data_IF_546462329192
#
_entry.id   IF_546462329192
#
_cell.length_a   1.000
_cell.length_b   1.000
_cell.length_c   1.000
_cell.angle_alpha   90.00
_cell.angle_beta   90.00
_cell.angle_gamma   90.00
#
_symmetry.space_group_name_H-M   'P 1'
#
loop_
_entity.id
_entity.type
_entity.pdbx_description
1 polymer ?
#
# COMPACT_ATOMS: atom_id res chain seq x y z
N UNK A 1 -61.75 70.22 -6.00
CA UNK A 1 -62.02 68.01 -5.31
C UNK A 1 -61.05 67.80 -5.36
N UNK A 2 -60.30 67.66 -3.77
CA UNK A 2 -59.04 66.84 -3.26
C UNK A 2 -59.55 65.89 -2.17
N UNK A 3 -58.84 64.78 -2.83
CA UNK A 3 -58.19 63.56 -1.91
C UNK A 3 -58.66 62.65 -2.71
N UNK A 4 -57.76 61.29 -2.13
CA UNK A 4 -56.74 61.02 -0.77
C UNK A 4 -55.05 60.45 -1.48
N UNK A 5 -54.08 60.69 -0.09
CA UNK A 5 -52.84 60.23 0.07
C UNK A 5 -53.58 58.18 -0.26
N UNK A 6 -52.29 57.81 0.27
CA UNK A 6 -51.00 57.43 1.10
C UNK A 6 -49.85 56.83 0.47
N UNK A 7 -48.57 56.22 1.03
CA UNK A 7 -47.00 56.79 1.64
C UNK A 7 -46.37 55.69 0.80
N UNK A 8 -45.39 56.05 1.86
CA UNK A 8 -44.16 54.85 1.64
C UNK A 8 -43.27 54.90 0.26
N UNK A 9 -41.99 55.42 0.90
CA UNK A 9 -40.59 55.78 0.48
C UNK A 9 -40.19 54.61 1.17
N UNK A 10 -40.19 53.15 0.92
CA UNK A 10 -39.51 52.34 1.62
C UNK A 10 -39.67 51.03 0.88
N UNK A 11 -38.33 51.18 -0.40
CA UNK A 11 -38.79 49.66 -0.79
C UNK A 11 -37.29 49.69 -2.24
N UNK A 12 -36.20 50.63 -1.62
CA UNK A 12 -35.46 50.77 -3.02
C UNK A 12 -33.54 50.19 -2.48
N UNK A 13 -33.93 49.57 -0.98
CA UNK A 13 -32.79 49.10 -0.37
C UNK A 13 -33.07 47.78 -0.07
N UNK A 14 -34.24 46.88 -0.20
CA UNK A 14 -33.80 45.00 -0.54
C UNK A 14 -33.73 44.78 -1.65
N UNK A 15 -33.50 45.35 -2.57
CA UNK A 15 -32.96 44.70 -4.04
C UNK A 15 -31.73 44.29 -4.42
N UNK A 16 -30.75 44.50 -3.10
CA UNK A 16 -29.51 44.55 -3.29
C UNK A 16 -29.58 42.65 -2.61
N UNK A 17 -30.10 42.23 -1.91
CA UNK A 17 -29.99 40.66 -1.59
C UNK A 17 -30.35 39.34 -2.38
N UNK A 18 -30.97 39.86 -3.40
CA UNK A 18 -31.42 38.53 -4.52
C UNK A 18 -30.25 38.76 -5.87
N UNK A 19 -29.77 38.99 -5.60
CA UNK A 19 -28.15 38.73 -6.22
C UNK A 19 -28.62 37.16 -5.55
N UNK A 20 -29.17 36.31 -6.58
CA UNK A 20 -28.74 34.56 -6.80
C UNK A 20 -27.50 34.36 -7.06
N UNK A 21 -26.69 33.70 -6.03
CA UNK A 21 -25.53 33.31 -6.63
C UNK A 21 -25.76 32.47 -7.76
N UNK A 22 -24.99 33.41 -8.73
CA UNK A 22 -25.24 32.40 -10.05
C UNK A 22 -23.81 31.36 -10.15
N UNK A 23 -24.52 30.37 -9.27
CA UNK A 23 -23.84 28.77 -9.16
C UNK A 23 -23.54 29.00 -10.89
N UNK A 24 -22.17 28.41 -10.61
CA UNK A 24 -21.32 28.13 -12.00
C UNK A 24 -22.21 26.59 -12.50
N UNK A 25 -23.05 26.78 -13.03
CA UNK A 25 -23.49 25.50 -13.18
C UNK A 25 -22.67 24.62 -14.12
N UNK A 26 -21.95 23.57 -13.27
CA UNK A 26 -21.21 22.92 -14.13
C UNK A 26 -21.50 21.70 -14.94
N UNK A 27 -21.81 21.95 -16.30
CA UNK A 27 -22.34 20.66 -17.34
C UNK A 27 -22.16 19.64 -16.55
N UNK A 28 -22.90 18.91 -16.98
CA UNK A 28 -22.72 17.15 -16.29
C UNK A 28 -21.95 16.47 -17.26
N UNK A 29 -21.28 15.39 -16.79
CA UNK A 29 -20.80 14.70 -17.33
C UNK A 29 -21.48 13.47 -18.08
N UNK A 30 -21.40 13.48 -19.22
CA UNK A 30 -22.81 11.73 -19.94
C UNK A 30 -21.46 10.66 -19.91
N UNK A 31 -21.83 9.70 -19.15
CA UNK A 31 -21.36 8.39 -19.16
C UNK A 31 -22.17 7.32 -19.60
N UNK A 32 -21.59 6.70 -20.94
CA UNK A 32 -22.21 5.49 -21.53
C UNK A 32 -21.89 4.31 -21.31
N UNK A 33 -22.56 2.95 -20.99
CA UNK A 33 -22.01 1.99 -20.64
C UNK A 33 -22.78 0.90 -21.41
N UNK A 34 -22.18 0.13 -22.54
CA UNK A 34 -23.06 -1.17 -23.15
C UNK A 34 -22.03 -2.40 -22.07
N UNK A 35 -23.18 -2.64 -21.49
CA UNK A 35 -22.81 -4.55 -21.11
C UNK A 35 -22.95 -5.35 -22.21
N UNK A 36 -23.99 -5.19 -23.39
CA UNK A 36 -24.14 -6.38 -24.36
C UNK A 36 -22.71 -6.59 -25.17
N UNK A 37 -22.04 -5.59 -25.12
CA UNK A 37 -20.56 -5.35 -26.06
C UNK A 37 -19.32 -6.08 -25.51
N UNK A 38 -19.09 -6.81 -25.26
CA UNK A 38 -17.75 -6.99 -24.20
C UNK A 38 -16.53 -6.95 -25.91
N UNK A 39 -15.55 -6.05 -25.76
CA UNK A 39 -14.22 -5.37 -26.42
C UNK A 39 -13.12 -6.65 -26.60
N UNK A 40 -12.58 -6.84 -25.29
CA UNK A 40 -11.71 -7.60 -24.49
C UNK A 40 -11.12 -8.01 -23.68
N UNK A 41 -10.58 -9.09 -22.99
CA UNK A 41 -10.36 -8.73 -21.50
C UNK A 41 -9.66 -8.08 -20.71
N UNK A 42 -10.06 -7.87 -19.41
CA UNK A 42 -9.48 -6.82 -18.98
C UNK A 42 -9.06 -7.96 -17.35
N UNK A 43 -7.56 -7.55 -17.52
CA UNK A 43 -6.79 -8.49 -16.35
C UNK A 43 -6.37 -7.80 -15.51
N UNK A 44 -6.79 -7.91 -14.17
CA UNK A 44 -6.39 -7.04 -12.99
C UNK A 44 -4.58 -7.28 -12.36
N UNK A 45 -3.93 -6.11 -13.64
CA UNK A 45 -2.85 -6.11 -13.01
C UNK A 45 -2.22 -5.47 -12.09
N UNK A 46 -3.17 -4.63 -10.68
CA UNK A 46 -2.87 -3.97 -10.09
C UNK A 46 -2.81 -4.17 -8.64
N UNK A 47 -2.76 -6.18 -8.45
CA UNK A 47 -3.18 -6.79 -7.62
C UNK A 47 -1.61 -6.87 -6.15
N UNK A 48 -1.20 -6.04 -6.53
CA UNK A 48 -0.02 -5.67 -5.48
C UNK A 48 -0.07 -4.90 -4.84
N UNK A 49 1.20 -4.58 -3.55
CA UNK A 49 1.06 -3.72 -2.14
C UNK A 49 2.49 -3.90 -2.18
N UNK A 50 2.92 -3.66 -1.04
CA UNK A 50 4.47 -3.16 -0.32
C UNK A 50 4.96 -2.75 0.79
N UNK A 51 5.71 -2.62 1.27
CA UNK A 51 6.01 -1.96 2.47
C UNK A 51 8.07 -2.09 2.99
N UNK A 52 8.33 -1.29 3.60
CA UNK A 52 9.54 -1.45 4.27
C UNK A 52 10.17 -1.36 5.88
N UNK A 53 10.12 -2.77 6.25
CA UNK A 53 10.52 -2.82 8.05
C UNK A 53 10.99 -1.28 8.38
N UNK A 54 11.21 -0.86 9.31
CA UNK A 54 11.68 0.26 10.17
C UNK A 54 13.03 -0.02 10.38
N UNK A 55 14.07 0.88 10.61
CA UNK A 55 15.60 0.34 11.15
C UNK A 55 14.99 -0.10 12.73
N UNK A 56 16.15 -0.81 12.88
CA UNK A 56 17.06 -0.84 12.23
C UNK A 56 16.99 -2.35 11.47
N UNK A 57 17.28 -2.79 10.31
CA UNK A 57 16.74 -3.68 10.07
C UNK A 57 17.15 -5.42 10.19
N UNK A 58 18.38 -5.75 10.79
CA UNK A 58 18.87 -6.38 12.02
C UNK A 58 17.32 -6.93 12.37
N UNK A 59 16.35 -6.39 12.90
CA UNK A 59 15.29 -6.49 13.89
C UNK A 59 14.62 -6.75 13.08
N UNK A 60 14.23 -6.87 11.76
CA UNK A 60 13.14 -6.31 10.92
C UNK A 60 12.06 -7.66 11.62
N UNK A 61 12.00 -8.25 11.77
CA UNK A 61 11.47 -9.95 12.36
C UNK A 61 10.54 -9.02 13.44
N UNK A 62 11.21 -8.02 14.18
CA UNK A 62 10.22 -7.48 15.26
C UNK A 62 8.96 -6.91 15.05
N UNK A 63 9.22 -5.96 13.92
CA UNK A 63 7.98 -5.75 12.54
C UNK A 63 7.26 -6.53 12.17
N UNK A 64 7.72 -7.47 11.09
CA UNK A 64 7.20 -8.35 10.53
C UNK A 64 6.52 -9.52 11.09
N UNK A 65 6.78 -9.74 12.24
CA UNK A 65 6.10 -10.78 12.79
C UNK A 65 5.30 -10.02 14.20
N UNK A 66 4.99 -8.96 14.23
CA UNK A 66 4.66 -8.36 15.43
C UNK A 66 2.82 -8.79 14.75
N UNK A 67 2.02 -8.40 16.04
CA UNK A 67 0.76 -8.61 16.18
C UNK A 67 0.14 -7.42 15.19
N UNK A 68 0.92 -5.98 15.07
CA UNK A 68 0.48 -5.29 14.24
C UNK A 68 -0.14 -5.66 12.66
N UNK A 69 1.67 -6.47 12.54
CA UNK A 69 1.55 -6.71 11.09
C UNK A 69 0.52 -8.11 10.83
N UNK A 70 0.38 -8.75 11.55
CA UNK A 70 -0.53 -9.72 11.48
C UNK A 70 -1.94 -9.46 11.11
N UNK A 71 -2.21 -8.70 12.07
CA UNK A 71 -3.24 -7.71 11.28
C UNK A 71 -3.79 -6.93 10.46
N UNK A 72 -2.66 -6.33 9.86
CA UNK A 72 -2.22 -5.72 8.35
C UNK A 72 -2.74 -6.98 7.48
N UNK A 73 -1.97 -7.93 7.40
CA UNK A 73 -1.75 -8.98 6.53
C UNK A 73 -3.16 -9.34 6.36
N UNK A 74 -3.85 -9.56 7.22
CA UNK A 74 -4.99 -10.32 7.72
C UNK A 74 -5.93 -9.18 6.52
N UNK A 75 -6.04 -7.98 7.02
CA UNK A 75 -6.75 -7.16 6.26
C UNK A 75 -6.45 -6.76 4.58
N UNK A 76 -5.53 -6.95 4.36
CA UNK A 76 -4.83 -7.15 3.27
C UNK A 76 -5.32 -8.58 2.45
N UNK A 77 -4.93 -9.59 2.77
CA UNK A 77 -5.63 -11.04 2.13
C UNK A 77 -7.24 -11.01 2.45
N UNK A 78 -8.01 -10.22 3.09
CA UNK A 78 -9.03 -9.88 3.45
C UNK A 78 -9.97 -9.40 1.83
N UNK A 79 -8.96 -9.00 1.22
CA UNK A 79 -9.44 -7.96 -0.19
C UNK A 79 -10.34 -9.09 -0.79
N UNK A 80 -11.48 -9.08 -1.11
CA UNK A 80 -12.47 -10.00 -1.90
C UNK A 80 -11.79 -10.43 -3.06
N UNK A 81 -11.87 -11.78 -3.78
CA UNK A 81 -11.40 -12.06 -5.20
C UNK A 81 -9.90 -12.28 -5.36
N UNK A 82 -9.54 -12.37 -3.99
CA UNK A 82 -7.64 -11.94 -4.34
C UNK A 82 -7.48 -10.65 -4.62
N UNK A 83 -8.39 -9.59 -3.92
CA UNK A 83 -8.21 -8.02 -5.08
C UNK A 83 -6.68 -7.73 -5.13
N UNK A 84 -5.81 -8.15 -3.26
CA UNK A 84 -4.35 -8.30 -2.93
C UNK A 84 -4.02 -9.47 -3.24
N UNK A 85 -2.62 -10.12 -4.06
CA UNK A 85 -1.95 -11.71 -4.41
C UNK A 85 -0.65 -11.42 -4.16
N UNK A 86 0.12 -9.87 -3.97
CA UNK A 86 1.36 -10.11 -3.90
C UNK A 86 2.02 -8.74 -2.76
N UNK A 87 2.67 -9.29 -1.99
CA UNK A 87 3.29 -8.03 -1.22
C UNK A 87 4.25 -8.36 -1.14
N UNK A 88 4.97 -7.04 -1.81
CA UNK A 88 6.68 -6.61 -2.18
C UNK A 88 7.29 -6.10 -0.91
N UNK A 89 7.90 -7.18 -0.31
CA UNK A 89 8.94 -6.43 1.25
C UNK A 89 10.58 -6.23 1.31
N UNK A 90 10.87 -4.90 1.64
CA UNK A 90 12.33 -5.21 1.60
C UNK A 90 12.95 -6.02 2.82
N UNK A 91 14.44 -5.86 3.15
CA UNK A 91 14.97 -6.10 4.15
C UNK A 91 14.52 -7.74 4.29
N UNK A 92 14.11 -8.43 3.16
CA UNK A 92 13.62 -10.01 3.65
C UNK A 92 15.00 -11.50 3.93
N UNK A 93 15.98 -10.58 3.52
CA UNK A 93 17.26 -11.45 3.96
C UNK A 93 18.24 -10.99 5.28
N UNK A 94 17.35 -9.92 6.22
CA UNK A 94 17.63 -9.36 7.34
C UNK A 94 16.70 -10.36 8.37
N UNK A 95 15.87 -11.15 7.77
CA UNK A 95 15.34 -12.09 8.66
C UNK A 95 15.99 -13.37 8.82
N UNK A 96 16.99 -13.45 7.70
CA UNK A 96 17.71 -14.58 7.74
C UNK A 96 19.14 -14.44 9.24
N UNK A 97 19.95 -15.48 10.25
CA UNK A 97 20.72 -14.88 11.01
C UNK A 97 21.59 -16.22 10.75
N UNK A 98 22.97 -15.42 10.96
CA UNK A 98 24.47 -16.20 10.33
C UNK A 98 25.19 -16.48 11.44
N UNK A 99 26.01 -17.37 11.64
CA UNK A 99 27.20 -18.02 12.63
C UNK A 99 27.95 -19.08 11.98
N UNK A 100 29.67 -17.98 12.26
CA UNK A 100 30.46 -19.16 12.07
C UNK A 100 30.43 -20.20 12.59
N UNK A 101 30.93 -21.99 11.75
CA UNK A 101 30.88 -22.70 12.88
C UNK A 101 32.28 -23.64 12.21
N UNK A 102 33.19 -23.95 13.47
CA UNK A 102 34.24 -24.42 13.08
C UNK A 102 34.63 -25.82 12.39
N UNK A 103 35.04 -25.61 10.78
CA UNK A 103 35.17 -27.09 10.31
C UNK A 103 33.91 -26.87 9.38
N UNK A 104 32.77 -26.10 9.30
CA UNK A 104 31.44 -26.53 8.75
C UNK A 104 31.03 -24.66 7.85
N UNK A 105 32.19 -23.91 7.96
CA UNK A 105 31.89 -23.05 6.98
C UNK A 105 30.46 -22.43 7.98
N UNK A 106 29.53 -21.38 7.22
CA UNK A 106 28.86 -20.00 7.27
C UNK A 106 27.46 -21.23 7.01
N UNK A 107 26.91 -20.93 8.67
CA UNK A 107 25.19 -21.48 9.13
C UNK A 107 24.23 -21.00 8.62
N UNK A 108 23.41 -20.82 8.28
CA UNK A 108 22.19 -20.06 8.07
C UNK A 108 21.08 -20.57 8.95
N UNK A 109 20.35 -19.48 9.83
CA UNK A 109 19.16 -19.84 10.46
C UNK A 109 17.69 -19.08 9.54
N UNK A 110 17.01 -19.95 9.25
CA UNK A 110 15.79 -19.35 8.61
C UNK A 110 14.43 -19.40 9.15
N UNK A 111 14.40 -19.25 10.80
CA UNK A 111 13.17 -19.54 11.08
C UNK A 111 12.45 -18.13 11.46
N UNK A 112 13.03 -16.79 11.50
CA UNK A 112 12.53 -16.03 10.71
C UNK A 112 11.65 -15.50 9.60
N UNK A 113 12.30 -15.77 8.74
CA UNK A 113 11.92 -16.14 7.56
C UNK A 113 10.43 -16.60 6.88
N UNK A 114 10.83 -18.39 7.80
CA UNK A 114 9.96 -19.38 7.39
C UNK A 114 8.74 -18.62 8.02
N UNK A 115 8.46 -18.18 9.63
CA UNK A 115 7.41 -17.61 10.55
C UNK A 115 7.00 -17.01 9.28
N UNK A 116 7.65 -15.28 8.59
CA UNK A 116 6.95 -14.46 8.35
C UNK A 116 6.32 -14.56 7.03
N UNK A 117 6.81 -15.69 6.06
CA UNK A 117 6.25 -16.43 4.84
C UNK A 117 5.14 -17.19 5.01
N UNK A 118 4.99 -18.05 6.32
CA UNK A 118 3.93 -19.03 6.84
C UNK A 118 2.62 -17.88 6.95
N UNK A 119 3.32 -16.51 7.32
CA UNK A 119 2.26 -16.22 7.76
C UNK A 119 1.31 -15.32 6.51
N UNK A 120 2.29 -14.66 5.63
CA UNK A 120 1.81 -14.43 4.00
C UNK A 120 1.01 -15.62 3.34
N UNK A 121 1.70 -17.10 3.60
CA UNK A 121 0.35 -18.12 3.07
C UNK A 121 -0.73 -18.12 3.43
N UNK A 122 -0.58 -17.84 4.58
CA UNK A 122 -1.85 -18.08 5.59
C UNK A 122 -3.04 -16.95 5.39
N UNK A 123 -2.36 -16.32 4.81
CA UNK A 123 -3.08 -15.03 4.32
C UNK A 123 -3.38 -15.00 2.61
N UNK A 124 -3.10 -16.21 2.55
CA UNK A 124 -3.33 -16.58 0.69
C UNK A 124 -2.26 -15.11 -0.21
N UNK A 125 -1.53 -14.86 0.60
CA UNK A 125 -0.58 -13.82 0.26
C UNK A 125 0.91 -14.36 -0.67
N UNK A 126 0.99 -13.99 -1.39
CA UNK A 126 2.46 -14.29 -2.20
C UNK A 126 3.68 -13.27 -1.94
N UNK A 127 4.69 -13.56 -1.81
CA UNK A 127 5.86 -12.19 -1.38
C UNK A 127 6.14 -11.97 -2.71
N UNK A 128 6.33 -10.83 -2.73
CA UNK A 128 7.29 -9.70 -3.34
C UNK A 128 9.01 -10.04 -3.09
N UNK A 129 9.17 -11.24 -3.28
CA UNK A 129 10.57 -12.04 -3.09
C UNK A 129 11.90 -10.90 -3.52
N UNK A 130 12.16 -9.89 -2.68
CA UNK A 130 13.46 -9.04 -2.66
C UNK A 130 15.04 -9.80 -2.18
N UNK A 131 15.75 -9.93 -3.47
CA UNK A 131 17.00 -10.67 -2.59
C UNK A 131 17.93 -9.21 -1.67
N UNK A 132 17.46 -8.74 -0.89
CA UNK A 132 17.40 -7.90 -0.15
C UNK A 132 18.05 -7.93 1.20
N UNK A 133 19.11 -7.83 1.39
CA UNK A 133 19.30 -7.73 3.23
C UNK A 133 21.00 -8.31 3.21
N UNK A 134 21.83 -8.34 4.36
CA UNK A 134 23.03 -9.09 4.77
C UNK A 134 23.19 -9.66 6.27
N UNK A 135 22.34 -10.96 5.97
CA UNK A 135 22.07 -11.79 7.05
C UNK A 135 23.01 -11.61 8.28
N UNK A 136 23.18 -11.35 9.46
CA UNK A 136 23.61 -11.10 10.58
C UNK A 136 25.12 -10.15 10.09
N UNK A 137 24.62 -9.40 9.05
CA UNK A 137 25.40 -8.31 8.88
C UNK A 137 26.91 -8.81 8.22
N UNK A 138 26.77 -10.31 7.83
CA UNK A 138 27.58 -11.17 7.29
C UNK A 138 28.37 -10.44 5.54
N UNK A 139 27.27 -10.09 4.67
CA UNK A 139 27.95 -9.89 3.53
C UNK A 139 28.00 -8.41 3.06
N UNK A 140 29.34 -7.90 3.12
CA UNK A 140 29.86 -6.69 2.87
C UNK A 140 30.29 -6.00 1.78
N UNK A 141 30.64 -6.79 1.06
CA UNK A 141 31.37 -6.39 -0.13
C UNK A 141 30.89 -7.42 -1.36
N UNK A 142 30.78 -7.31 -2.21
CA UNK A 142 29.89 -8.17 -3.47
C UNK A 142 30.94 -8.22 -4.77
N UNK A 143 32.47 -7.57 -3.97
CA UNK A 143 33.75 -7.52 -4.72
C UNK A 143 34.51 -9.05 -4.39
N UNK A 144 34.06 -8.99 -2.99
CA UNK A 144 35.12 -10.28 -2.69
C UNK A 144 34.03 -11.97 -3.02
N UNK A 145 35.03 -12.24 -3.77
CA UNK A 145 35.03 -13.31 -4.36
C UNK A 145 34.21 -14.76 -3.21
N UNK A 146 35.08 -14.52 -2.68
CA UNK A 146 34.70 -15.28 -0.72
C UNK A 146 33.49 -15.46 -0.14
N UNK A 147 32.96 -14.00 -0.21
CA UNK A 147 31.31 -13.84 0.06
C UNK A 147 30.08 -14.25 -1.10
N UNK A 148 30.70 -14.20 -2.37
CA UNK A 148 29.76 -14.19 -3.56
C UNK A 148 29.43 -15.51 -4.17
N UNK A 149 30.65 -16.23 -3.28
CA UNK A 149 30.31 -18.02 -4.24
C UNK A 149 31.46 -18.16 -4.96
N UNK A 150 31.98 -17.33 -5.40
CA UNK A 150 33.05 -17.46 -6.87
C UNK A 150 34.51 -18.31 -6.27
N UNK A 151 34.54 -19.01 -5.60
CA UNK A 151 36.13 -19.56 -4.99
C UNK A 151 35.97 -20.86 -5.69
#
# INVERSE_FOLDING_TARGET
>A
MRSPHPPSATLAFLAAFLAKPLALAETPYLVRVDAALPLRPLLPFWKSTGFCPPLPHDQAYQFDLSWDQQLNLAYIGAVPHSGIEQVRIHWLLDLITTRKSSGQGLIYNFTHLDAFLDLLMENQLLPGFELMGSPSGHFTDFEDKQQVGMG
#
